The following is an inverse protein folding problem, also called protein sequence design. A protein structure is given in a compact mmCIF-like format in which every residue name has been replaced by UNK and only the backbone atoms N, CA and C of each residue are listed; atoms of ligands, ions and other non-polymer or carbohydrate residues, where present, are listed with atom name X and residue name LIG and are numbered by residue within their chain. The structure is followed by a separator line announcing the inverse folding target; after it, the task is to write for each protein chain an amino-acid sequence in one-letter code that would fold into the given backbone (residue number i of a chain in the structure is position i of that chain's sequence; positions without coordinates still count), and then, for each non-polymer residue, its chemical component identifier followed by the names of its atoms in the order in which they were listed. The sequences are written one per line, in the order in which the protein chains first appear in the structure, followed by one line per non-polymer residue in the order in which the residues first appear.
data_IF_692041319093
#
_entry.id   IF_692041319093
#
_cell.length_a   1.000
_cell.length_b   1.000
_cell.length_c   1.000
_cell.angle_alpha   90.00
_cell.angle_beta   90.00
_cell.angle_gamma   90.00
#
_symmetry.space_group_name_H-M   'P 1'
#
loop_
_entity.id
_entity.type
_entity.pdbx_description
1 polymer ?
#
# COMPACT_ATOMS: atom_id res chain seq x y z
N UNK A 1 -24.89 39.39 34.66
CA UNK A 1 -23.84 38.19 34.76
C UNK A 1 -24.53 36.75 34.81
N UNK A 2 -25.58 36.45 33.63
CA UNK A 2 -26.32 35.75 34.02
C UNK A 2 -25.22 33.78 33.72
N UNK A 3 -24.69 33.37 34.42
CA UNK A 3 -24.76 32.15 34.74
C UNK A 3 -25.64 31.68 34.09
N UNK A 4 -25.97 31.05 32.98
CA UNK A 4 -27.44 30.62 32.59
C UNK A 4 -27.91 29.31 32.84
N UNK A 5 -29.09 29.51 33.36
CA UNK A 5 -29.61 28.07 33.59
C UNK A 5 -29.35 27.01 32.69
N UNK A 6 -28.79 27.43 32.10
CA UNK A 6 -28.47 26.12 30.13
C UNK A 6 -27.02 26.23 31.18
N UNK A 7 -25.60 26.14 31.96
CA UNK A 7 -25.19 26.15 32.17
C UNK A 7 -25.41 24.80 33.14
N UNK A 8 -26.36 24.88 34.00
CA UNK A 8 -26.58 24.49 34.98
C UNK A 8 -27.12 22.97 34.55
N UNK A 9 -28.31 22.72 33.43
CA UNK A 9 -28.74 22.04 32.95
C UNK A 9 -27.57 20.95 31.99
N UNK A 10 -26.67 21.60 31.76
CA UNK A 10 -25.63 21.10 30.79
C UNK A 10 -24.66 20.12 31.81
N UNK A 11 -24.58 20.34 33.28
CA UNK A 11 -23.95 19.76 34.18
C UNK A 11 -24.69 18.55 34.78
N UNK A 12 -26.52 18.75 35.04
CA UNK A 12 -27.27 18.01 35.78
C UNK A 12 -26.82 16.53 34.66
N UNK A 13 -26.96 17.15 33.16
CA UNK A 13 -26.68 16.05 32.24
C UNK A 13 -25.31 15.39 32.16
N UNK A 14 -24.63 15.45 33.13
CA UNK A 14 -23.03 15.60 32.45
C UNK A 14 -22.54 15.70 31.54
N UNK A 15 -23.54 16.61 30.56
CA UNK A 15 -22.74 17.56 29.26
C UNK A 15 -21.82 18.61 29.68
N UNK A 16 -20.82 18.73 29.34
CA UNK A 16 -20.05 19.99 29.72
C UNK A 16 -21.11 20.87 29.08
N UNK A 17 -20.74 22.05 28.74
CA UNK A 17 -21.86 23.53 28.46
C UNK A 17 -20.89 23.51 27.33
N UNK A 18 -21.62 22.62 26.23
CA UNK A 18 -21.33 22.85 24.69
C UNK A 18 -21.33 24.33 23.93
N UNK A 19 -21.84 25.20 24.71
CA UNK A 19 -21.67 26.72 24.47
C UNK A 19 -20.88 27.93 25.09
N UNK A 20 -20.33 27.31 26.10
CA UNK A 20 -19.24 27.60 26.32
C UNK A 20 -17.64 27.30 25.71
N UNK A 21 -17.97 26.09 25.04
CA UNK A 21 -16.66 25.23 24.40
C UNK A 21 -17.12 25.70 22.38
N UNK A 22 -18.29 26.39 22.53
CA UNK A 22 -18.12 26.74 21.25
C UNK A 22 -18.76 25.45 20.21
N UNK A 23 -18.93 24.23 20.49
CA UNK A 23 -19.82 23.43 20.36
C UNK A 23 -21.39 23.35 19.82
N UNK A 24 -21.27 22.91 18.58
CA UNK A 24 -22.45 23.48 18.05
C UNK A 24 -24.02 22.47 18.46
N UNK A 25 -24.78 23.31 19.04
CA UNK A 25 -26.24 22.13 19.69
C UNK A 25 -27.20 22.18 18.40
N UNK A 26 -27.05 21.00 17.87
CA UNK A 26 -28.49 20.98 17.25
C UNK A 26 -29.39 19.72 17.08
N UNK A 27 -30.32 19.35 16.44
CA UNK A 27 -31.38 18.45 16.65
C UNK A 27 -31.27 17.38 15.94
N UNK A 28 -30.25 17.50 15.00
CA UNK A 28 -29.85 16.51 13.61
C UNK A 28 -28.08 16.34 13.93
N UNK A 29 -28.05 15.62 13.53
CA UNK A 29 -26.63 15.59 13.06
C UNK A 29 -26.50 16.50 11.68
N UNK A 30 -25.36 17.31 11.81
CA UNK A 30 -25.18 18.08 10.63
C UNK A 30 -24.61 17.63 9.71
N UNK A 31 -24.05 18.72 8.46
CA UNK A 31 -23.55 17.80 7.38
C UNK A 31 -21.80 17.47 7.89
N UNK A 32 -21.72 16.03 7.36
CA UNK A 32 -20.26 15.32 7.53
C UNK A 32 -19.11 15.95 7.28
N UNK A 33 -18.25 16.74 8.38
CA UNK A 33 -17.09 17.20 8.11
C UNK A 33 -16.16 16.61 9.48
N UNK A 34 -15.11 16.27 8.84
CA UNK A 34 -13.80 15.55 9.62
C UNK A 34 -13.97 16.14 11.09
N UNK A 35 -13.91 15.30 11.98
CA UNK A 35 -13.49 16.07 13.31
C UNK A 35 -14.32 16.97 14.02
N UNK A 36 -15.35 17.52 12.90
CA UNK A 36 -16.22 18.47 13.85
C UNK A 36 -17.05 18.08 14.52
N UNK A 37 -17.07 18.31 15.79
CA UNK A 37 -17.99 18.36 17.10
C UNK A 37 -19.49 19.46 17.46
N UNK A 38 -20.18 18.42 17.64
CA UNK A 38 -21.12 18.81 18.26
C UNK A 38 -22.29 17.84 19.49
N UNK A 39 -23.38 18.69 20.01
CA UNK A 39 -24.18 18.37 20.90
C UNK A 39 -25.54 18.00 19.88
N UNK A 40 -25.66 16.85 19.90
CA UNK A 40 -27.19 16.29 19.58
C UNK A 40 -28.20 16.13 20.72
N UNK A 41 -28.82 17.10 20.25
CA UNK A 41 -30.18 17.42 21.97
C UNK A 41 -31.04 16.85 21.76
N UNK A 42 -31.36 15.85 20.21
CA UNK A 42 -32.17 14.77 20.35
C UNK A 42 -32.15 13.85 21.15
N UNK A 43 -30.71 13.16 20.83
CA UNK A 43 -30.08 12.29 21.56
C UNK A 43 -29.54 12.21 23.13
N UNK A 44 -29.18 13.47 23.11
CA UNK A 44 -28.44 14.25 24.30
C UNK A 44 -27.06 13.59 24.25
N UNK A 45 -26.37 13.66 23.08
CA UNK A 45 -24.82 12.78 22.77
C UNK A 45 -24.34 13.77 22.69
N UNK A 46 -22.71 14.14 22.88
CA UNK A 46 -21.92 14.34 22.53
C UNK A 46 -21.33 13.55 21.47
N UNK A 47 -21.25 14.42 19.81
CA UNK A 47 -20.86 13.61 19.05
C UNK A 47 -19.72 13.75 18.28
N UNK A 48 -19.06 13.38 17.40
CA UNK A 48 -17.94 13.59 16.39
C UNK A 48 -17.86 13.23 15.08
N UNK A 49 -17.60 13.75 14.21
CA UNK A 49 -17.41 13.19 12.45
C UNK A 49 -15.73 12.53 12.64
N UNK A 50 -15.99 11.22 12.55
CA UNK A 50 -14.58 10.61 12.60
C UNK A 50 -14.26 9.36 11.02
N UNK A 51 -13.14 9.64 10.72
CA UNK A 51 -12.92 8.65 9.41
C UNK A 51 -13.15 7.03 10.43
N UNK A 52 -14.19 6.15 9.67
CA UNK A 52 -14.17 4.98 9.82
C UNK A 52 -13.56 3.93 8.54
N UNK A 53 -12.55 3.31 8.51
CA UNK A 53 -12.18 2.99 7.84
C UNK A 53 -12.38 1.29 7.89
N UNK A 54 -12.87 0.52 6.45
CA UNK A 54 -13.03 -0.53 6.72
C UNK A 54 -12.70 -1.50 5.29
N UNK A 55 -12.69 -3.01 5.36
CA UNK A 55 -12.19 -3.93 4.44
C UNK A 55 -13.37 -4.28 4.08
N UNK A 56 -13.73 -3.87 2.52
CA UNK A 56 -14.85 -5.23 1.93
C UNK A 56 -14.34 -6.20 0.54
N UNK A 57 -15.25 -7.14 0.83
CA UNK A 57 -14.93 -8.27 -0.45
C UNK A 57 -15.16 -7.31 -1.54
N UNK A 58 -14.13 -7.44 -2.54
CA UNK A 58 -14.73 -7.23 -3.90
C UNK A 58 -14.48 -8.43 -5.20
N UNK A 59 -14.67 -7.92 -6.33
CA UNK A 59 -14.60 -8.94 -7.22
C UNK A 59 -13.47 -9.68 -7.56
N UNK A 60 -13.36 -11.18 -7.13
CA UNK A 60 -12.37 -11.74 -7.47
C UNK A 60 -11.25 -11.81 -8.14
N UNK A 61 -9.91 -11.87 -8.09
CA UNK A 61 -8.84 -12.25 -9.49
C UNK A 61 -9.17 -13.59 -10.20
N UNK A 62 -9.69 -13.34 -11.26
CA UNK A 62 -9.74 -14.16 -12.43
C UNK A 62 -8.83 -15.85 -11.55
N UNK A 63 -7.70 -15.56 -11.58
CA UNK A 63 -6.64 -16.99 -11.44
C UNK A 63 -5.94 -15.71 -9.98
N UNK A 64 -5.63 -16.63 -8.99
CA UNK A 64 -4.79 -16.31 -8.32
C UNK A 64 -3.32 -16.64 -8.40
N UNK A 65 -2.50 -15.11 -7.53
CA UNK A 65 -0.95 -15.55 -7.44
C UNK A 65 -0.11 -14.79 -6.66
N UNK A 66 1.00 -15.59 -6.45
CA UNK A 66 2.13 -14.81 -5.68
C UNK A 66 3.07 -14.54 -6.24
N UNK A 67 3.92 -13.80 -5.70
CA UNK A 67 5.18 -12.51 -5.99
C UNK A 67 4.27 -12.12 -7.08
N UNK A 68 3.13 -11.72 -7.21
CA UNK A 68 2.72 -11.07 -8.60
C UNK A 68 2.87 -9.18 -7.86
N UNK A 69 3.58 -8.12 -8.86
CA UNK A 69 3.47 -7.27 -8.42
C UNK A 69 2.54 -6.45 -8.82
N UNK A 70 2.21 -5.07 -8.26
CA UNK A 70 0.36 -4.50 -8.61
C UNK A 70 1.07 -3.08 -9.04
N UNK A 71 0.43 -2.23 -10.04
CA UNK A 71 0.48 -0.77 -9.98
C UNK A 71 -0.69 -0.35 -9.84
N UNK A 72 -0.83 1.34 -10.02
CA UNK A 72 -2.29 1.94 -10.29
C UNK A 72 -2.82 2.09 -9.10
N UNK A 73 -3.91 2.69 -9.32
CA UNK A 73 -4.71 3.09 -8.25
C UNK A 73 -6.35 1.80 -7.45
N UNK A 74 -6.95 2.32 -7.05
CA UNK A 74 -8.63 1.33 -6.14
C UNK A 74 -8.99 1.51 -7.41
N UNK A 75 -9.32 2.45 -8.72
CA UNK A 75 -10.23 2.55 -9.56
C UNK A 75 -9.81 1.85 -10.60
N UNK A 76 -8.51 2.02 -10.87
CA UNK A 76 -7.47 1.40 -11.73
C UNK A 76 -6.19 1.36 -12.11
N UNK A 77 -6.26 -0.59 -11.51
CA UNK A 77 -5.10 -1.40 -10.99
C UNK A 77 -4.73 -2.36 -11.98
N UNK A 78 -3.52 -2.83 -11.96
CA UNK A 78 -2.60 -3.74 -13.09
C UNK A 78 -1.97 -4.27 -12.01
N UNK A 79 -2.14 -5.73 -12.52
CA UNK A 79 -1.25 -6.59 -11.92
C UNK A 79 -0.11 -7.27 -12.80
N UNK A 80 1.27 -7.46 -12.68
CA UNK A 80 2.26 -7.90 -13.63
C UNK A 80 2.73 -9.54 -12.88
N UNK A 81 3.11 -10.39 -14.01
CA UNK A 81 3.70 -11.35 -13.55
C UNK A 81 2.93 -12.35 -12.29
N UNK A 82 3.99 -12.98 -11.74
CA UNK A 82 3.75 -13.72 -10.69
C UNK A 82 3.93 -15.30 -10.72
N UNK A 83 3.12 -16.01 -9.71
CA UNK A 83 3.21 -17.25 -9.35
C UNK A 83 1.81 -18.03 -9.12
N UNK A 84 1.26 -18.61 -10.25
CA UNK A 84 0.03 -19.56 -9.91
C UNK A 84 -0.04 -20.90 -8.76
N UNK A 85 1.73 -20.78 -8.89
CA UNK A 85 1.72 -22.30 -7.66
C UNK A 85 3.07 -21.77 -6.75
N UNK A 86 2.82 -21.25 -6.07
CA UNK A 86 3.95 -20.77 -5.18
C UNK A 86 5.51 -20.99 -5.50
N UNK A 87 5.46 -20.01 -6.41
CA UNK A 87 7.16 -20.15 -6.86
C UNK A 87 7.87 -21.04 -7.64
N UNK A 88 6.63 -21.50 -8.66
CA UNK A 88 6.87 -22.50 -9.73
C UNK A 88 5.88 -21.75 -10.84
N UNK A 89 5.32 -22.21 -12.16
CA UNK A 89 4.65 -21.56 -12.84
C UNK A 89 4.12 -20.81 -13.22
N UNK A 90 5.22 -19.77 -13.77
CA UNK A 90 5.86 -17.85 -13.64
C UNK A 90 4.96 -17.80 -15.10
N UNK A 91 4.22 -16.60 -14.76
CA UNK A 91 3.34 -15.90 -15.47
C UNK A 91 3.40 -14.90 -16.26
N UNK A 92 3.30 -14.67 -18.03
CA UNK A 92 3.11 -13.71 -18.41
C UNK A 92 1.83 -12.55 -18.31
N UNK A 93 0.62 -13.48 -18.19
CA UNK A 93 -0.42 -12.65 -18.30
C UNK A 93 -0.24 -11.91 -16.58
N UNK A 94 -1.25 -10.55 -16.83
CA UNK A 94 -1.16 -9.39 -16.30
C UNK A 94 -3.55 -9.61 -15.97
N UNK A 95 -3.59 -9.05 -14.96
CA UNK A 95 -5.32 -8.14 -15.23
C UNK A 95 -4.77 -6.79 -14.49
N UNK A 96 -6.20 -6.01 -15.53
CA UNK A 96 -6.48 -4.82 -15.29
C UNK A 96 -7.97 -4.77 -14.41
N UNK A 97 -7.65 -3.62 -13.70
CA UNK A 97 -8.83 -3.43 -12.39
C UNK A 97 -9.66 -2.13 -12.94
N UNK A 98 -10.75 -2.20 -13.70
CA UNK A 98 -11.46 -0.91 -13.77
C UNK A 98 -12.57 -0.14 -12.59
N UNK A 99 -12.63 -0.74 -11.62
CA UNK A 99 -13.21 0.05 -10.62
C UNK A 99 -14.80 -1.04 -10.22
N UNK A 100 -14.57 -2.13 -10.81
CA UNK A 100 -15.48 -3.14 -10.86
C UNK A 100 -15.42 -4.47 -11.35
N UNK A 101 -14.46 -4.54 -11.95
CA UNK A 101 -14.13 -5.99 -12.47
C UNK A 101 -12.65 -5.90 -12.93
N UNK A 102 -12.41 -7.45 -12.88
CA UNK A 102 -10.98 -7.92 -13.63
C UNK A 102 -11.22 -8.36 -14.88
N UNK A 103 -10.28 -7.59 -15.90
CA UNK A 103 -9.92 -7.81 -17.34
C UNK A 103 -8.69 -8.41 -17.31
N UNK A 104 -7.97 -9.64 -18.96
CA UNK A 104 -6.95 -10.04 -19.05
C UNK A 104 -6.37 -8.39 -19.26
N UNK A 105 -5.20 -8.21 -19.19
CA UNK A 105 -4.06 -6.81 -19.82
C UNK A 105 -3.39 -7.61 -21.13
N UNK A 106 -2.26 -6.94 -21.57
CA UNK A 106 -1.33 -7.41 -21.96
C UNK A 106 -0.54 -8.35 -21.34
N UNK A 107 -0.04 -9.47 -21.95
CA UNK A 107 1.45 -10.15 -21.60
C UNK A 107 2.09 -9.71 -21.71
N UNK A 108 3.56 -9.62 -20.30
CA UNK A 108 4.78 -9.61 -20.47
C UNK A 108 5.67 -10.77 -21.81
N UNK A 109 6.42 -10.11 -22.08
CA UNK A 109 7.13 -11.08 -23.47
C UNK A 109 7.73 -11.96 -22.65
N UNK A 110 8.18 -12.34 -21.52
CA UNK A 110 8.85 -13.42 -20.49
C UNK A 110 8.04 -13.59 -19.33
N UNK A 111 7.68 -14.52 -19.31
CA UNK A 111 7.00 -14.87 -18.05
C UNK A 111 7.61 -14.34 -16.39
N UNK A 112 7.65 -13.65 -15.60
CA UNK A 112 8.31 -13.72 -14.70
C UNK A 112 7.40 -13.43 -13.48
N UNK A 113 8.06 -14.04 -12.32
CA UNK A 113 7.68 -13.23 -10.93
C UNK A 113 8.52 -12.65 -9.98
N UNK A 114 8.02 -11.82 -9.14
CA UNK A 114 8.29 -10.83 -8.49
C UNK A 114 9.02 -9.70 -8.87
N UNK A 115 8.47 -9.14 -10.34
CA UNK A 115 9.61 -7.83 -10.86
C UNK A 115 9.29 -6.78 -9.97
N UNK A 116 10.13 -6.00 -10.08
CA UNK A 116 10.02 -4.42 -9.44
C UNK A 116 9.17 -3.59 -10.34
N UNK A 117 7.87 -3.32 -9.93
CA UNK A 117 7.46 -2.44 -10.70
C UNK A 117 6.86 -0.82 -10.86
N UNK A 118 6.83 0.07 -11.61
CA UNK A 118 7.00 1.39 -11.17
C UNK A 118 5.54 2.07 -12.58
N UNK A 119 4.94 3.31 -11.87
CA UNK A 119 3.65 3.35 -13.16
C UNK A 119 2.28 3.36 -12.35
N UNK A 120 1.37 3.05 -13.63
CA UNK A 120 0.23 3.37 -13.49
C UNK A 120 -0.65 2.10 -14.71
N UNK A 121 -1.47 2.00 -14.14
CA UNK A 121 -2.65 0.93 -15.03
C UNK A 121 -1.90 0.64 -16.59
N UNK A 122 -2.01 2.08 -17.05
CA UNK A 122 -1.70 2.50 -18.66
C UNK A 122 -0.41 3.11 -18.77
N UNK A 123 1.04 3.18 -17.69
CA UNK A 123 2.16 3.63 -17.94
C UNK A 123 3.08 2.60 -16.74
N UNK A 124 3.33 1.58 -17.32
CA UNK A 124 4.46 0.80 -16.10
C UNK A 124 5.52 0.64 -16.54
N UNK A 125 6.50 0.23 -15.68
CA UNK A 125 7.54 -0.54 -15.99
C UNK A 125 7.73 -1.47 -15.32
N UNK A 126 8.15 -2.71 -15.72
CA UNK A 126 8.48 -3.87 -14.77
C UNK A 126 9.81 -4.19 -15.33
N UNK A 127 11.13 -4.62 -14.30
CA UNK A 127 12.17 -4.80 -14.49
C UNK A 127 12.49 -6.02 -13.28
N UNK A 128 13.40 -6.82 -13.42
CA UNK A 128 14.21 -7.67 -12.75
C UNK A 128 12.92 -8.84 -12.91
N UNK A 129 12.65 -9.59 -11.41
CA UNK A 129 12.15 -10.60 -11.29
C UNK A 129 12.67 -12.10 -11.47
N UNK A 130 12.51 -13.32 -11.40
CA UNK A 130 12.87 -14.76 -11.82
C UNK A 130 11.68 -15.25 -12.60
N UNK A 131 12.85 -15.63 -13.62
CA UNK A 131 12.29 -16.92 -14.78
C UNK A 131 12.98 -18.14 -14.45
N UNK A 132 13.38 -18.47 -13.20
CA UNK A 132 13.91 -20.04 -13.12
C UNK A 132 15.12 -19.53 -12.54
N UNK A 133 15.20 -18.04 -13.04
CA UNK A 133 16.98 -17.35 -12.85
C UNK A 133 16.57 -15.82 -12.28
N UNK A 134 17.31 -15.54 -11.31
CA UNK A 134 17.48 -13.84 -11.58
C UNK A 134 17.73 -13.37 -13.03
N UNK A 135 16.77 -11.86 -13.13
CA UNK A 135 17.06 -11.25 -15.01
C UNK A 135 17.00 -10.10 -14.64
N UNK A 136 17.70 -9.29 -15.41
CA UNK A 136 17.56 -8.10 -15.32
C UNK A 136 16.90 -7.42 -16.41
N UNK A 137 16.20 -8.20 -16.98
CA UNK A 137 14.83 -8.01 -18.23
C UNK A 137 14.28 -6.32 -17.42
N UNK A 138 13.75 -5.53 -18.74
CA UNK A 138 12.94 -4.37 -18.64
C UNK A 138 12.25 -4.13 -19.55
N UNK A 139 10.39 -4.41 -19.56
CA UNK A 139 9.10 -4.12 -20.01
C UNK A 139 8.71 -2.94 -19.49
N UNK A 140 8.42 -1.97 -20.78
CA UNK A 140 7.38 -1.09 -20.55
C UNK A 140 6.21 -1.30 -20.78
N UNK A 141 4.96 -1.23 -20.19
CA UNK A 141 3.59 -1.15 -20.89
C UNK A 141 2.95 -0.09 -20.81
N UNK A 142 2.33 -0.29 -22.56
CA UNK A 142 2.05 1.34 -22.60
C UNK A 142 0.31 1.33 -22.75
N UNK A 143 -0.26 0.64 -21.85
CA UNK A 143 -2.13 0.49 -21.64
C UNK A 143 -2.33 -1.36 -22.54
N UNK A 144 -1.55 -1.38 -23.26
CA UNK A 144 -2.46 -2.51 -24.12
C UNK A 144 -1.62 -3.78 -24.36
N UNK A 145 0.11 -3.20 -24.47
CA UNK A 145 1.28 -4.31 -24.94
C UNK A 145 1.94 -3.93 -24.09
N UNK A 146 2.74 -4.57 -23.74
CA UNK A 146 4.28 -4.62 -23.74
C UNK A 146 5.34 -4.89 -24.53
N UNK A 147 6.72 -4.13 -24.07
CA UNK A 147 7.41 -4.01 -25.20
C UNK A 147 8.97 -3.77 -24.26
N UNK A 148 9.84 -4.85 -25.03
CA UNK A 148 11.53 -4.99 -23.70
C UNK A 148 11.92 -3.73 -24.46
N UNK A 149 12.70 -3.01 -23.47
CA UNK A 149 13.41 -2.00 -23.03
C UNK A 149 14.81 -2.81 -23.10
N UNK A 150 15.53 -1.93 -24.24
CA UNK A 150 17.19 -2.05 -24.38
C UNK A 150 18.44 -1.89 -22.91
N UNK A 151 17.76 -0.81 -22.27
CA UNK A 151 18.92 -0.81 -21.37
C UNK A 151 18.71 -1.97 -19.83
N UNK A 152 19.28 -2.79 -19.20
CA UNK A 152 19.14 -3.74 -18.35
C UNK A 152 19.08 -2.79 -17.11
N UNK A 153 18.45 -2.89 -16.09
CA UNK A 153 18.13 -2.56 -14.85
C UNK A 153 19.93 -2.75 -13.70
N UNK A 154 20.00 -3.54 -13.51
CA UNK A 154 21.21 -4.33 -12.80
C UNK A 154 21.28 -5.91 -12.85
N UNK A 155 22.60 -6.63 -12.90
CA UNK A 155 22.78 -7.76 -12.78
C UNK A 155 22.01 -8.57 -12.44
N UNK A 156 21.00 -9.11 -12.65
CA UNK A 156 20.30 -10.41 -12.82
C UNK A 156 19.63 -10.10 -11.43
N UNK A 157 18.56 -9.35 -10.67
CA UNK A 157 18.10 -8.66 -9.94
C UNK A 157 16.66 -8.81 -9.68
N UNK A 158 16.30 -9.71 -8.33
CA UNK A 158 14.59 -9.61 -7.91
C UNK A 158 14.33 -9.39 -6.81
N UNK A 159 13.36 -9.48 -6.29
CA UNK A 159 12.25 -9.14 -5.15
C UNK A 159 12.43 -7.87 -4.55
N UNK A 160 13.21 -6.72 -5.75
CA UNK A 160 13.18 -5.15 -5.18
C UNK A 160 11.14 -5.07 -5.22
N UNK A 161 11.40 -3.54 -5.14
CA UNK A 161 10.25 -3.03 -5.49
C UNK A 161 10.42 -1.59 -6.11
N UNK A 162 9.21 -0.84 -6.89
CA UNK A 162 9.27 0.14 -7.22
C UNK A 162 8.00 1.27 -6.60
N UNK A 163 8.45 2.35 -7.12
CA UNK A 163 7.41 3.17 -7.16
C UNK A 163 6.97 4.04 -8.42
N UNK A 164 5.72 5.09 -8.58
CA UNK A 164 6.31 6.04 -9.99
C UNK A 164 5.31 6.62 -10.34
N UNK A 165 5.25 7.55 -10.73
CA UNK A 165 3.71 7.85 -11.24
C UNK A 165 3.65 8.19 -12.92
N UNK A 166 4.20 7.25 -13.72
CA UNK A 166 4.13 6.75 -14.96
C UNK A 166 5.49 6.11 -14.93
N UNK A 167 5.31 4.96 -16.51
CA UNK A 167 6.01 4.27 -16.66
C UNK A 167 7.89 5.01 -17.21
N UNK A 168 7.63 6.57 -17.88
CA UNK A 168 8.68 7.27 -17.31
C UNK A 168 8.78 8.26 -16.23
N UNK A 169 8.12 8.07 -15.48
CA UNK A 169 8.64 8.73 -14.01
C UNK A 169 8.93 7.27 -12.83
N UNK A 170 9.82 6.52 -12.84
CA UNK A 170 9.84 5.30 -11.94
C UNK A 170 10.99 5.21 -10.83
N UNK A 171 11.08 4.78 -10.07
CA UNK A 171 11.86 4.47 -8.79
C UNK A 171 11.56 3.54 -8.23
N UNK A 172 12.72 2.16 -8.64
CA UNK A 172 13.27 1.03 -8.60
C UNK A 172 14.48 0.76 -7.40
N UNK A 173 14.00 0.21 -6.52
CA UNK A 173 14.80 -0.18 -4.80
C UNK A 173 14.79 -1.31 -4.43
N UNK A 174 16.25 -1.46 -4.28
CA UNK A 174 16.66 -3.04 -2.83
C UNK A 174 16.64 -4.02 -4.10
N UNK A 175 16.47 -5.09 -3.32
CA UNK A 175 16.12 -6.38 -3.94
C UNK A 175 17.49 -7.12 -3.81
N UNK A 176 17.45 -8.34 -4.33
CA UNK A 176 18.26 -9.34 -4.37
C UNK A 176 18.57 -10.20 -5.65
N UNK A 177 19.90 -10.90 -5.85
CA UNK A 177 20.28 -11.75 -6.74
C UNK A 177 20.55 -13.20 -6.80
N UNK A 178 20.30 -13.45 -5.12
CA UNK A 178 19.86 -14.99 -4.78
C UNK A 178 21.39 -14.84 -3.38
N UNK A 179 22.08 -13.74 -3.57
CA UNK A 179 23.63 -13.67 -2.70
C UNK A 179 23.77 -12.32 -2.06
N UNK A 180 23.66 -11.38 -2.80
CA UNK A 180 23.61 -9.80 -2.49
C UNK A 180 22.07 -9.67 -2.24
N UNK A 181 22.37 -8.45 -0.69
CA UNK A 181 21.04 -7.72 -0.90
C UNK A 181 21.19 -6.19 -1.22
N UNK A 182 20.82 -5.57 -1.93
CA UNK A 182 20.67 -4.20 -2.80
C UNK A 182 20.34 -3.52 -2.03
N UNK A 183 21.08 -1.96 -1.89
CA UNK A 183 20.64 -0.87 -1.23
C UNK A 183 20.67 0.28 -2.13
N UNK A 184 20.71 -0.04 -3.79
CA UNK A 184 20.58 0.50 -4.72
C UNK A 184 19.20 1.45 -4.81
N UNK A 185 19.16 2.41 -5.36
CA UNK A 185 17.59 2.94 -6.13
C UNK A 185 17.90 3.28 -7.32
N UNK A 186 17.28 2.94 -8.42
CA UNK A 186 17.73 4.10 -9.32
C UNK A 186 15.89 4.44 -10.24
N UNK A 187 16.10 5.94 -10.83
CA UNK A 187 15.05 6.01 -11.55
C UNK A 187 15.11 6.08 -12.71
N UNK A 188 14.17 5.74 -13.56
CA UNK A 188 13.87 5.89 -14.95
C UNK A 188 12.97 6.74 -15.82
N UNK A 189 13.52 7.21 -17.06
CA UNK A 189 12.99 8.22 -17.37
C UNK A 189 12.27 8.11 -18.71
N UNK A 190 12.16 7.14 -18.76
CA UNK A 190 11.52 6.33 -20.20
C UNK A 190 12.64 5.71 -21.12
N UNK A 191 13.51 6.20 -21.07
CA UNK A 191 14.88 5.95 -22.09
C UNK A 191 16.28 5.47 -21.05
N UNK A 192 16.35 5.42 -20.18
CA UNK A 192 17.97 5.36 -19.36
C UNK A 192 17.23 5.16 -17.80
N UNK A 193 18.14 4.43 -17.18
CA UNK A 193 18.27 4.64 -15.78
C UNK A 193 19.58 5.14 -14.91
N UNK A 194 19.45 5.92 -13.95
CA UNK A 194 20.03 7.07 -13.29
C UNK A 194 20.28 6.24 -11.97
N UNK A 195 21.40 6.77 -11.29
CA UNK A 195 21.33 5.60 -10.57
C UNK A 195 21.26 7.10 -9.18
N UNK A 196 20.50 6.27 -7.85
CA UNK A 196 20.15 7.79 -6.99
C UNK A 196 20.28 7.06 -5.83
N UNK A 197 20.34 8.40 -4.42
CA UNK A 197 20.70 7.50 -3.01
C UNK A 197 20.76 6.02 -2.99
N UNK A 198 21.20 5.62 -2.01
CA UNK A 198 21.58 4.33 -1.59
C UNK A 198 20.42 4.39 -0.38
N UNK A 199 20.14 3.17 -0.24
CA UNK A 199 19.47 2.86 1.15
C UNK A 199 20.34 2.65 2.33
N UNK A 200 19.85 3.00 3.45
CA UNK A 200 20.80 2.51 4.60
C UNK A 200 21.33 1.14 4.54
N UNK A 201 20.28 0.17 4.92
CA UNK A 201 20.39 -1.20 4.69
C UNK A 201 20.06 -1.72 3.51
N UNK A 202 20.48 -2.91 3.16
CA UNK A 202 19.59 -3.60 2.06
C UNK A 202 18.60 -4.69 2.24
N UNK A 203 18.07 -4.60 1.44
CA UNK A 203 16.22 -5.32 1.38
C UNK A 203 16.35 -5.95 0.50
N UNK A 204 14.83 -6.71 0.38
CA UNK A 204 13.99 -7.31 -0.73
C UNK A 204 12.64 -7.49 -0.12
N UNK A 205 11.82 -8.01 -0.89
CA UNK A 205 10.82 -8.26 -0.34
C UNK A 205 9.61 -7.12 0.38
N UNK A 206 10.17 -5.97 0.14
CA UNK A 206 9.80 -4.44 0.92
C UNK A 206 8.48 -4.46 0.14
N UNK A 207 7.82 -3.14 0.94
CA UNK A 207 6.70 -2.00 0.38
C UNK A 207 7.59 -0.95 -0.29
N UNK A 208 7.24 -0.36 -1.68
CA UNK A 208 7.59 1.09 -2.16
C UNK A 208 6.15 1.66 -2.57
N UNK A 209 6.50 2.84 -2.11
CA UNK A 209 4.54 3.49 -2.65
C UNK A 209 5.09 4.92 -2.86
N UNK A 210 4.44 5.78 -3.17
CA UNK A 210 4.60 7.29 -3.57
C UNK A 210 5.34 7.78 -4.90
N UNK A 211 5.91 8.07 -5.29
CA UNK A 211 6.37 9.07 -6.45
C UNK A 211 7.91 8.86 -6.81
N UNK A 212 8.64 9.19 -8.02
CA UNK A 212 10.15 8.97 -7.93
C UNK A 212 10.57 10.07 -7.22
N UNK A 213 10.29 11.19 -7.10
CA UNK A 213 10.84 12.68 -6.26
C UNK A 213 10.50 12.29 -4.48
N UNK A 214 9.08 11.38 -4.45
CA UNK A 214 8.95 11.40 -2.80
C UNK A 214 8.25 9.57 -2.71
N UNK A 215 8.99 9.37 -2.50
CA UNK A 215 8.48 7.50 -2.16
C UNK A 215 8.79 7.27 -0.44
N UNK A 216 8.36 6.04 -0.36
CA UNK A 216 8.94 5.29 0.91
C UNK A 216 8.52 3.88 1.01
N UNK A 217 9.64 3.48 1.70
CA UNK A 217 9.89 2.02 1.66
C UNK A 217 9.71 1.26 3.15
N UNK A 218 9.22 0.24 3.13
CA UNK A 218 8.94 -0.18 4.37
C UNK A 218 9.01 -1.35 4.46
N UNK A 219 9.46 -1.93 5.73
CA UNK A 219 9.53 -3.47 6.07
C UNK A 219 10.29 -3.97 4.93
N UNK A 220 10.19 -5.89 4.75
CA UNK A 220 11.08 -6.16 3.79
C UNK A 220 11.93 -7.31 4.85
N UNK A 221 12.51 -7.78 4.31
CA UNK A 221 13.62 -8.79 4.61
C UNK A 221 15.04 -8.50 4.60
N UNK A 222 16.03 -8.62 5.59
CA UNK A 222 17.25 -8.10 5.57
C UNK A 222 18.64 -8.99 4.62
N UNK A 223 19.86 -8.74 5.04
CA UNK A 223 20.82 -9.55 4.64
C UNK A 223 20.66 -11.07 4.86
N UNK A 224 20.27 -11.04 6.66
CA UNK A 224 19.80 -12.37 7.25
C UNK A 224 18.54 -13.06 7.07
N UNK A 225 17.72 -12.46 6.31
CA UNK A 225 16.27 -13.03 6.24
C UNK A 225 15.60 -12.78 6.91
N UNK A 226 15.67 -12.17 8.16
CA UNK A 226 14.83 -11.21 9.35
C UNK A 226 13.96 -10.56 8.89
N UNK A 227 12.62 -10.09 9.37
CA UNK A 227 11.77 -9.56 8.93
C UNK A 227 12.17 -8.06 9.79
N UNK A 228 11.97 -6.78 9.13
CA UNK A 228 12.39 -5.90 9.58
C UNK A 228 10.99 -4.40 9.48
N UNK A 229 11.13 -4.21 10.68
CA UNK A 229 10.45 -2.63 10.66
C UNK A 229 11.03 -1.35 10.07
N UNK A 230 12.17 -1.29 9.71
CA UNK A 230 12.37 -0.06 8.80
C UNK A 230 11.42 0.56 7.60
N UNK A 231 11.27 1.75 7.80
CA UNK A 231 11.05 2.65 7.46
C UNK A 231 12.00 3.73 6.68
N UNK A 232 11.72 3.86 5.17
CA UNK A 232 12.66 5.12 4.43
C UNK A 232 12.33 5.94 3.48
N UNK A 233 12.34 7.28 3.91
CA UNK A 233 11.89 8.06 2.79
C UNK A 233 13.00 8.79 1.66
N UNK A 234 12.52 8.75 0.67
CA UNK A 234 13.11 9.25 -0.48
C UNK A 234 12.64 11.39 -1.03
N UNK A 235 13.80 12.05 -0.66
CA UNK A 235 13.13 13.25 -0.96
C UNK A 235 13.60 13.56 -2.05
N UNK A 236 13.65 12.96 -3.45
CA UNK A 236 14.06 13.03 -4.61
C UNK A 236 15.77 12.85 -5.15
N UNK A 237 16.81 12.73 -3.98
CA UNK A 237 18.36 12.62 -3.99
C UNK A 237 18.63 11.44 -3.17
N UNK A 238 18.56 11.04 -1.84
CA UNK A 238 18.82 10.55 -0.84
C UNK A 238 17.98 10.64 0.06
N UNK A 239 18.04 8.86 1.02
CA UNK A 239 17.09 8.36 1.43
C UNK A 239 17.47 8.77 3.05
N UNK A 240 16.34 8.93 3.65
CA UNK A 240 16.10 9.15 5.56
C UNK A 240 15.56 8.32 6.21
N UNK A 241 15.60 7.87 7.51
CA UNK A 241 15.24 7.21 7.57
C UNK A 241 14.02 7.20 8.34
N UNK A 242 12.69 6.79 8.03
CA UNK A 242 11.32 7.30 8.09
C UNK A 242 11.18 6.54 9.86
N UNK A 243 9.76 6.91 10.03
CA UNK A 243 9.06 6.22 11.53
C UNK A 243 8.96 4.94 11.26
N UNK A 244 9.22 3.90 12.28
CA UNK A 244 9.48 2.63 11.93
C UNK A 244 7.86 1.73 11.95
N UNK A 245 7.68 0.52 11.61
CA UNK A 245 6.63 -0.20 11.40
C UNK A 245 6.31 -0.51 13.18
N UNK A 246 5.28 -0.74 13.31
CA UNK A 246 5.14 -1.31 15.08
C UNK A 246 5.31 -2.83 14.75
N UNK A 247 5.10 -3.52 13.74
CA UNK A 247 5.19 -4.62 13.88
C UNK A 247 6.34 -5.49 12.38
N UNK A 248 7.26 -6.35 12.51
CA UNK A 248 8.23 -6.15 12.00
C UNK A 248 7.52 -7.68 10.86
N UNK A 249 7.87 -6.84 9.24
CA UNK A 249 7.04 -8.09 8.49
C UNK A 249 7.89 -7.86 7.15
N UNK A 250 7.60 -8.85 6.62
CA UNK A 250 8.33 -8.98 4.77
C UNK A 250 7.38 -10.07 3.82
N UNK A 251 7.59 -9.83 2.89
CA UNK A 251 7.01 -10.87 1.57
C UNK A 251 5.47 -10.00 1.79
N UNK A 252 5.53 -8.33 1.86
CA UNK A 252 4.65 -7.50 0.75
C UNK A 252 4.81 -7.12 -0.26
N UNK A 253 4.48 -7.70 -1.15
CA UNK A 253 5.17 -7.92 -2.55
C UNK A 253 4.42 -6.97 -3.36
N UNK A 254 3.09 -6.71 -3.17
CA UNK A 254 2.24 -5.33 -3.85
C UNK A 254 3.41 -3.99 -3.70
N UNK A 255 3.01 -3.09 -4.42
CA UNK A 255 3.50 -1.96 -3.79
C UNK A 255 3.00 -1.77 -2.57
N UNK A 256 3.57 -0.95 -2.02
CA UNK A 256 2.95 -0.07 -1.00
C UNK A 256 1.57 0.99 -0.85
N UNK A 257 0.75 0.91 -0.27
CA UNK A 257 -0.60 1.64 -1.02
C UNK A 257 -0.56 3.28 -0.48
N UNK A 258 -0.61 4.10 -1.47
CA UNK A 258 -0.49 5.62 -1.05
C UNK A 258 0.51 6.37 -1.54
N UNK A 259 0.59 7.31 -0.88
CA UNK A 259 2.20 8.73 -1.08
C UNK A 259 3.52 8.09 0.37
N UNK A 260 3.85 9.27 0.04
CA UNK A 260 4.67 8.96 1.31
C UNK A 260 4.49 9.90 2.56
N UNK A 261 3.59 10.47 2.70
CA UNK A 261 3.21 10.88 3.69
C UNK A 261 1.61 10.43 4.41
N UNK A 262 0.76 9.48 3.69
CA UNK A 262 0.05 8.92 3.83
C UNK A 262 -0.16 7.71 3.02
N UNK A 263 0.47 6.60 3.75
CA UNK A 263 0.05 4.92 3.31
C UNK A 263 -0.04 3.95 4.00
N UNK A 264 -0.14 2.84 3.40
CA UNK A 264 -0.68 1.60 4.53
C UNK A 264 -0.02 0.53 3.86
N UNK A 265 0.38 -0.19 4.50
CA UNK A 265 0.89 -1.56 4.21
C UNK A 265 0.88 -2.22 4.84
N UNK A 266 0.01 -3.95 4.48
CA UNK A 266 -0.51 -5.17 5.01
C UNK A 266 -0.07 -6.12 4.54
N UNK A 267 -0.95 -7.45 5.55
CA UNK A 267 -0.22 -8.83 4.95
C UNK A 267 1.12 -8.97 5.30
N UNK A 268 1.75 -9.66 4.43
CA UNK A 268 3.23 -10.28 4.76
C UNK A 268 3.52 -11.33 4.87
N UNK A 269 4.67 -11.33 5.69
CA UNK A 269 4.64 -12.80 6.90
C UNK A 269 5.51 -12.22 7.74
N UNK A 270 5.08 -12.47 9.07
CA UNK A 270 6.15 -12.33 10.62
C UNK A 270 7.11 -13.07 10.95
N UNK A 271 8.14 -12.83 11.57
CA UNK A 271 9.36 -13.82 12.04
C UNK A 271 8.76 -15.12 12.10
N UNK A 272 7.57 -15.51 12.51
CA UNK A 272 7.27 -16.74 12.46
C UNK A 272 6.89 -17.41 11.20
N UNK A 273 7.36 -16.68 10.13
CA UNK A 273 6.99 -17.15 8.69
C UNK A 273 5.26 -17.32 8.41
N UNK A 274 4.92 -16.97 9.22
CA UNK A 274 3.09 -17.22 9.11
C UNK A 274 2.46 -15.85 8.39
N UNK A 275 2.12 -16.40 7.08
CA UNK A 275 0.92 -14.69 6.85
C UNK A 275 -0.08 -14.19 8.06
N UNK A 276 0.05 -12.88 7.44
CA UNK A 276 -1.00 -11.88 8.67
C UNK A 276 -2.09 -11.09 7.77
N UNK A 277 -2.85 -10.69 8.59
CA UNK A 277 -4.21 -9.57 7.89
C UNK A 277 -3.67 -8.44 8.54
N UNK A 278 -2.82 -8.27 9.59
CA UNK A 278 -2.39 -6.54 10.11
C UNK A 278 -2.06 -6.01 9.03
N UNK A 279 -2.76 -4.92 9.39
CA UNK A 279 -2.69 -3.62 8.22
C UNK A 279 -1.96 -2.38 9.31
N UNK A 280 -0.92 -1.35 8.68
CA UNK A 280 -0.59 -0.52 10.02
C UNK A 280 -0.81 0.59 8.70
N UNK A 281 -1.31 1.99 9.45
CA UNK A 281 -1.15 3.31 8.11
C UNK A 281 -0.28 3.89 8.60
N UNK A 282 0.31 4.95 8.02
CA UNK A 282 1.46 5.88 8.01
C UNK A 282 1.18 7.54 8.00
N UNK A 283 1.30 8.59 8.93
CA UNK A 283 0.59 9.66 8.42
C UNK A 283 1.87 10.60 8.12
N UNK A 284 3.29 10.27 7.90
CA UNK A 284 4.49 11.02 7.52
C UNK A 284 5.00 11.30 8.37
N UNK A 285 5.18 10.53 9.65
CA UNK A 285 6.04 11.00 11.10
C UNK A 285 5.71 9.63 11.58
N UNK A 286 4.78 8.23 11.74
CA UNK A 286 4.62 7.51 12.51
C UNK A 286 3.49 6.89 11.62
N UNK A 287 4.09 5.34 12.06
CA UNK A 287 2.87 4.02 12.06
C UNK A 287 1.91 3.60 12.90
N UNK A 288 0.54 3.74 12.83
CA UNK A 288 -0.22 3.04 13.23
C UNK A 288 -0.93 1.84 13.04
N UNK A 289 -1.61 0.85 13.95
CA UNK A 289 -1.98 -0.46 13.49
C UNK A 289 -3.82 0.30 12.78
N UNK A 290 -3.77 -0.86 12.17
CA UNK A 290 -5.21 -0.43 11.43
C UNK A 290 -6.04 -1.72 11.21
N UNK A 291 -7.53 -1.04 10.85
CA UNK A 291 -8.22 -2.53 10.62
C UNK A 291 -7.41 -3.60 9.47
N UNK A 292 -7.58 -4.97 9.82
CA UNK A 292 -7.23 -6.03 9.62
C UNK A 292 -8.27 -6.50 7.95
N UNK A 293 -7.25 -6.71 7.21
CA UNK A 293 -8.16 -7.18 5.77
C UNK A 293 -8.44 -8.69 6.11
N UNK A 294 -9.45 -9.06 4.92
CA UNK A 294 -10.26 -9.74 5.50
C UNK A 294 -9.46 -11.67 5.35
N UNK A 295 -8.72 -11.51 5.19
CA UNK A 295 -7.78 -13.09 5.21
C UNK A 295 -6.56 -12.87 5.06
N UNK A 296 -5.56 -13.56 6.18
CA UNK A 296 -3.84 -13.47 6.19
C UNK A 296 -3.57 -14.12 4.83
N UNK A 297 -2.59 -13.18 4.59
CA UNK A 297 -1.82 -13.50 3.01
C UNK A 297 -0.35 -13.21 3.22
N UNK A 298 0.46 -14.06 2.49
CA UNK A 298 1.50 -13.15 2.01
C UNK A 298 2.01 -13.53 0.68
N UNK A 299 3.14 -12.69 -0.14
CA UNK A 299 3.18 -12.30 -1.20
C UNK A 299 1.89 -11.81 -1.86
N UNK A 300 1.09 -11.02 -1.51
CA UNK A 300 0.06 -10.54 -2.11
C UNK A 300 0.55 -9.93 -3.08
N UNK A 301 -1.05 -8.66 -3.64
CA UNK A 301 -1.03 -8.40 -4.58
C UNK A 301 -1.59 -6.87 -4.09
N UNK A 302 -0.99 -5.91 -4.02
CA UNK A 302 -1.90 -4.47 -3.51
C UNK A 302 -1.59 -3.45 -5.13
N UNK A 303 -2.31 -2.94 -4.73
CA UNK A 303 -2.92 -1.81 -5.98
C UNK A 303 -3.36 -0.73 -5.12
N UNK A 304 -2.98 0.48 -5.47
CA UNK A 304 -3.45 2.05 -4.53
C UNK A 304 -2.44 2.90 -4.35
N UNK A 305 -0.94 2.74 -5.66
CA UNK A 305 -0.26 3.57 -5.54
C UNK A 305 -0.70 5.30 -6.13
N UNK A 306 0.21 6.18 -5.12
CA UNK A 306 0.34 7.59 -5.28
C UNK A 306 -1.02 8.37 -4.76
N UNK A 307 -1.91 7.78 -4.24
CA UNK A 307 -3.01 8.86 -3.75
C UNK A 307 -3.35 8.68 -2.05
N UNK A 308 -3.45 7.74 -1.72
CA UNK A 308 -3.74 7.53 -0.34
C UNK A 308 -3.80 6.48 0.26
N UNK A 309 -3.79 5.97 1.97
CA UNK A 309 -3.34 4.86 2.42
C UNK A 309 -5.47 4.62 2.58
N UNK A 310 -6.22 5.17 2.19
CA UNK A 310 -7.91 5.14 2.24
C UNK A 310 -8.64 4.48 0.78
N UNK A 311 -8.01 4.24 0.15
CA UNK A 311 -8.42 4.07 -1.28
C UNK A 311 -7.12 3.04 -1.84
N UNK A 312 -7.74 1.47 -1.62
CA UNK A 312 -6.46 0.69 -1.53
C UNK A 312 -7.24 -0.66 -1.98
N UNK A 313 -6.51 -1.45 -2.90
CA UNK A 313 -6.73 -2.60 -2.78
C UNK A 313 -6.04 -3.93 -2.79
N UNK A 314 -6.63 -4.67 -1.89
CA UNK A 314 -5.43 -5.44 -1.46
C UNK A 314 -5.91 -7.34 -1.53
N UNK A 315 -5.13 -8.06 -1.96
CA UNK A 315 -5.47 -9.97 -1.63
C UNK A 315 -4.69 -10.65 -2.64
N UNK A 316 -5.20 -11.75 -3.33
CA UNK A 316 -4.35 -13.03 -4.01
C UNK A 316 -3.78 -13.29 -2.94
N UNK A 317 -2.43 -13.85 -3.33
CA UNK A 317 -1.38 -14.44 -2.67
C UNK A 317 -1.45 -15.62 -2.09
N UNK A 318 -0.68 -15.76 -0.66
CA UNK A 318 -0.74 -17.28 -0.21
C UNK A 318 -0.93 -17.07 1.41
N UNK A 319 -2.39 -17.55 1.40
CA UNK A 319 -2.82 -18.03 2.98
C UNK A 319 -1.85 -18.90 3.71
N UNK A 320 -1.33 -19.72 3.67
CA UNK A 320 -1.05 -20.39 4.33
C UNK A 320 -1.45 -22.12 4.20
N UNK A 321 -2.06 -22.03 3.28
CA UNK A 321 -2.77 -23.31 2.67
C UNK A 321 -3.11 -23.51 0.87
N UNK A 322 -3.15 -22.12 0.19
CA UNK A 322 -2.86 -22.34 -1.02
C UNK A 322 -2.80 -20.74 -1.48
N UNK A 323 -2.82 -20.69 -3.57
CA UNK A 323 -2.52 -19.18 -3.93
C UNK A 323 -4.04 -18.75 -3.55
N UNK A 324 -4.84 -17.95 -3.35
CA UNK A 324 -6.20 -17.77 -2.86
C UNK A 324 -6.35 -16.57 -4.07
N UNK A 325 -7.50 -16.35 -4.51
CA UNK A 325 -8.41 -15.42 -5.72
C UNK A 325 -8.82 -14.17 -5.01
N UNK A 326 -9.50 -13.88 -3.82
CA UNK A 326 -9.64 -13.63 -2.88
C UNK A 326 -9.46 -11.86 -2.52
N UNK A 327 -9.66 -11.01 -3.06
CA UNK A 327 -9.36 -9.11 -3.65
C UNK A 327 -10.17 -8.64 -2.70
N UNK A 328 -9.93 -7.24 -1.48
CA UNK A 328 -10.28 -6.49 -0.79
C UNK A 328 -10.21 -5.19 -1.17
N UNK A 329 -10.97 -4.57 -0.67
CA UNK A 329 -11.09 -3.05 -1.51
C UNK A 329 -11.31 -2.11 0.41
N UNK A 330 -10.31 -1.27 0.67
CA UNK A 330 -10.09 -0.35 1.63
C UNK A 330 -10.94 1.31 1.67
N UNK A 331 -11.95 1.59 1.97
CA UNK A 331 -12.57 2.75 1.98
C UNK A 331 -12.78 2.95 3.54
N UNK A 332 -12.87 4.59 3.35
CA UNK A 332 -12.99 4.97 4.98
C UNK A 332 -14.44 5.93 4.63
N UNK A 333 -15.10 5.57 5.68
CA UNK A 333 -16.35 6.65 5.58
C UNK A 333 -16.31 7.47 6.84
N UNK A 334 -16.71 8.73 6.15
CA UNK A 334 -17.06 9.59 7.56
C UNK A 334 -18.46 9.24 8.19
N UNK A 335 -18.22 9.35 9.56
CA UNK A 335 -19.55 8.62 10.65
C UNK A 335 -19.14 9.25 11.75
N UNK A 336 -20.40 9.82 11.86
CA UNK A 336 -20.55 10.47 13.43
C UNK A 336 -20.54 9.21 14.88
N UNK A 337 -19.89 9.44 15.29
CA UNK A 337 -19.66 8.46 16.76
C UNK A 337 -20.47 9.44 17.88
N UNK A 338 -20.64 8.94 18.67
CA UNK A 338 -20.72 9.44 20.57
C UNK A 338 -19.34 9.32 21.12
N UNK A 339 -19.33 10.22 21.87
CA UNK A 339 -17.89 10.86 22.60
C UNK A 339 -18.26 10.22 23.69
N UNK A 340 -17.75 9.12 24.72
CA UNK A 340 -17.97 8.55 25.64
C UNK A 340 -17.18 8.87 26.54
N UNK A 341 -16.85 9.39 27.85
CA UNK A 341 -15.93 8.98 28.71
C UNK A 341 -15.47 8.04 29.14
N UNK A 342 -14.28 7.63 29.00
CA UNK A 342 -14.12 6.39 29.53
C UNK A 342 -13.38 5.96 30.84
#
# INVERSE_FOLDING_TARGET
MSGSTTDNAGRQSGVIAAAAAGIEIVSSDPSAEHGKVWFNSTTSLLKVYNNVSAWASMSAITEGRTYVSGVGTASAGLTVGGSNNYGSNYATAGYEWNGSSWSGSGALNTASYNPSCGGTQTSTIACGGQTGSYTDRVESYNGASWSEESPTFHNDLGWGNGCGSSESASLLVGGNDGSTKYVTSKSWNGTAFASEGDLATGVYEMACTGTEPAALTCAGANAAGDTTVNAEEYNGSSWSAGGNLTTARGTTTGQGQGSQTDALVGGGKTAAANPTQATEVYNGTAWSTSDNFGVATKHHLGTGGHSSSTNTIMGSGYNGSGVITTMFDRTETLTARSVTAS
#
